data_IF_207469118816
#
_entry.id   IF_207469118816
#
_cell.length_a   1.000
_cell.length_b   1.000
_cell.length_c   1.000
_cell.angle_alpha   90.00
_cell.angle_beta   90.00
_cell.angle_gamma   90.00
#
_symmetry.space_group_name_H-M   'P 1'
#
loop_
_entity.id
_entity.type
_entity.pdbx_description
1 polymer ?
#
# COMPACT_ATOMS: atom_id res chain seq x y z
N UNK A 1 0.12 17.30 10.98
CA UNK A 1 -1.37 16.98 10.68
C UNK A 1 -1.34 15.67 10.56
N UNK A 2 -1.55 15.03 11.14
CA UNK A 2 -1.55 13.31 10.28
C UNK A 2 -1.92 13.09 9.32
N UNK A 3 -1.16 12.26 8.65
CA UNK A 3 -2.11 11.79 7.06
C UNK A 3 -2.58 10.54 6.85
N UNK A 4 -3.34 10.14 6.32
CA UNK A 4 -4.37 9.00 6.54
C UNK A 4 -3.25 8.07 4.98
N UNK A 5 -3.17 6.99 6.06
CA UNK A 5 -2.12 5.86 4.62
C UNK A 5 -2.78 4.71 3.97
N UNK A 6 -2.90 4.51 3.24
CA UNK A 6 -3.34 3.40 2.42
C UNK A 6 -1.95 2.20 1.71
N UNK A 7 -2.40 0.96 2.13
CA UNK A 7 -1.74 0.19 1.17
C UNK A 7 -2.33 -0.47 -0.25
N UNK A 8 -2.17 0.48 -1.31
CA UNK A 8 -2.35 0.03 -2.33
C UNK A 8 -1.63 -1.94 -3.11
N UNK A 9 -2.59 -2.21 -3.33
CA UNK A 9 -2.53 -3.69 -3.85
C UNK A 9 -2.00 -3.47 -5.15
N UNK A 10 -0.25 -4.55 -5.24
CA UNK A 10 0.40 -4.22 -6.72
C UNK A 10 0.17 -5.54 -7.13
N UNK A 11 0.25 -5.80 -8.23
CA UNK A 11 0.46 -7.40 -9.08
C UNK A 11 1.94 -7.32 -8.93
N UNK A 12 2.46 -8.75 -8.97
CA UNK A 12 3.43 -8.87 -8.79
C UNK A 12 4.68 -8.30 -10.32
N UNK A 13 3.67 -7.80 -11.43
CA UNK A 13 4.36 -7.01 -12.42
C UNK A 13 4.55 -5.46 -11.99
N UNK A 14 3.74 -5.08 -11.47
CA UNK A 14 3.87 -3.76 -10.54
C UNK A 14 3.23 -2.86 -10.87
N UNK A 15 1.68 -3.48 -11.40
CA UNK A 15 0.60 -2.71 -12.01
C UNK A 15 -0.59 -2.98 -10.57
N UNK A 16 -1.56 -1.37 -10.39
CA UNK A 16 -2.42 -1.45 -9.52
C UNK A 16 -3.38 -2.45 -9.57
N UNK A 17 -3.84 -3.51 -8.64
CA UNK A 17 -4.80 -4.11 -8.91
C UNK A 17 -6.24 -3.08 -8.75
N UNK A 18 -7.31 -3.38 -9.51
CA UNK A 18 -8.61 -2.33 -9.63
C UNK A 18 -9.36 -3.41 -9.41
N UNK A 19 -10.17 -2.97 -8.68
CA UNK A 19 -11.44 -3.78 -8.50
C UNK A 19 -12.38 -3.74 -9.59
N UNK A 20 -12.93 -5.11 -10.00
CA UNK A 20 -13.69 -5.62 -11.88
C UNK A 20 -14.62 -4.85 -11.65
N UNK A 21 -15.51 -4.41 -10.65
CA UNK A 21 -16.83 -3.88 -10.63
C UNK A 21 -17.22 -2.89 -10.33
N UNK A 22 -15.98 -2.01 -8.99
CA UNK A 22 -16.16 -0.71 -8.93
C UNK A 22 -14.99 0.64 -9.52
N UNK A 23 -13.79 -0.23 -10.21
CA UNK A 23 -12.78 0.36 -10.88
C UNK A 23 -12.22 1.07 -9.56
N UNK A 24 -12.39 0.94 -8.36
CA UNK A 24 -11.37 1.59 -7.45
C UNK A 24 -10.18 0.44 -7.40
N UNK A 25 -9.10 1.41 -7.00
CA UNK A 25 -7.88 0.54 -6.89
C UNK A 25 -7.94 -0.11 -5.34
N UNK A 26 -7.69 -1.58 -5.16
CA UNK A 26 -7.64 -2.49 -3.85
C UNK A 26 -6.65 -1.57 -3.18
N UNK A 27 -6.92 -1.60 -1.74
CA UNK A 27 -6.30 -0.17 -0.75
C UNK A 27 -6.72 -1.26 0.23
N UNK A 28 -5.88 -1.36 1.14
CA UNK A 28 -6.04 -1.27 2.82
C UNK A 28 -5.89 -0.59 3.55
N UNK A 29 -6.65 0.30 4.19
CA UNK A 29 -6.53 1.22 5.00
C UNK A 29 -5.23 0.67 6.08
N UNK A 30 -4.17 1.85 6.93
CA UNK A 30 -3.25 0.80 7.77
C UNK A 30 -3.79 2.48 8.76
N UNK A 31 -3.84 3.55 8.50
CA UNK A 31 -4.51 4.27 9.57
C UNK A 31 -3.54 5.69 9.06
N UNK A 32 -3.85 6.60 10.43
CA UNK A 32 -3.18 7.74 10.43
C UNK A 32 -1.83 7.74 11.02
N UNK A 33 -0.93 8.61 9.80
CA UNK A 33 0.45 8.36 10.50
C UNK A 33 1.25 10.12 10.59
N UNK A 34 2.27 10.65 11.11
CA UNK A 34 3.05 11.76 10.86
C UNK A 34 3.79 11.30 9.54
N UNK A 35 4.33 10.54 9.35
CA UNK A 35 5.35 10.02 8.76
C UNK A 35 5.12 8.83 7.72
N UNK A 36 5.61 9.04 6.51
CA UNK A 36 5.57 7.57 5.57
C UNK A 36 6.11 6.57 6.06
N UNK A 37 7.12 6.72 6.65
CA UNK A 37 7.77 5.53 7.40
C UNK A 37 7.33 4.79 8.20
N UNK A 38 6.70 5.76 9.66
CA UNK A 38 5.80 4.72 10.08
C UNK A 38 4.60 3.89 9.57
N UNK A 39 4.12 4.59 8.64
CA UNK A 39 3.02 3.96 8.22
C UNK A 39 3.71 2.83 7.25
N UNK A 40 4.50 2.28 6.38
CA UNK A 40 5.39 1.57 5.97
C UNK A 40 5.37 0.56 6.91
N UNK A 41 6.74 0.74 8.22
CA UNK A 41 6.89 0.24 9.01
C UNK A 41 5.52 -0.72 9.60
N UNK A 42 4.36 -0.20 10.27
CA UNK A 42 3.21 -0.57 10.71
C UNK A 42 2.94 -1.62 9.70
N UNK A 43 2.84 -1.21 8.16
CA UNK A 43 2.17 -2.04 7.38
C UNK A 43 2.47 -3.04 6.69
N UNK A 44 3.76 -2.95 7.40
CA UNK A 44 4.84 -4.35 7.27
C UNK A 44 4.53 -5.19 7.89
N UNK A 45 4.15 -4.49 9.02
CA UNK A 45 3.81 -5.62 10.68
C UNK A 45 2.32 -6.24 10.43
N UNK A 46 1.32 -5.46 9.98
CA UNK A 46 0.52 -6.02 9.42
C UNK A 46 0.35 -7.14 8.09
N UNK A 47 1.03 -6.54 7.67
CA UNK A 47 0.92 -7.16 5.76
C UNK A 47 1.75 -8.66 6.22
N UNK A 48 2.46 -8.85 6.91
CA UNK A 48 3.54 -9.68 6.77
C UNK A 48 4.61 -9.84 5.77
N UNK A 49 5.26 -8.03 5.65
CA UNK A 49 5.86 -7.93 4.67
C UNK A 49 7.06 -8.38 4.41
N UNK A 50 7.95 -9.17 3.22
CA UNK A 50 9.07 -10.24 3.02
C UNK A 50 10.18 -8.87 2.63
N UNK A 51 10.37 -7.58 2.14
CA UNK A 51 10.89 -6.54 1.76
C UNK A 51 10.56 -5.30 1.58
N UNK A 52 11.16 -4.27 2.02
CA UNK A 52 10.53 -3.07 1.30
C UNK A 52 11.39 -1.90 0.22
N UNK A 53 11.08 -1.76 -1.01
CA UNK A 53 12.24 -1.06 -1.51
C UNK A 53 11.67 -0.10 -2.33
N UNK A 54 11.63 1.34 -1.94
CA UNK A 54 10.93 2.70 -2.03
C UNK A 54 9.94 3.00 -1.64
N UNK A 55 9.73 2.42 -0.53
CA UNK A 55 7.92 2.92 -0.30
C UNK A 55 6.96 1.22 -0.26
N UNK A 56 7.97 0.31 -1.45
CA UNK A 56 6.73 -0.59 -1.78
C UNK A 56 7.12 -2.08 -1.23
N UNK A 57 5.97 -2.30 -0.27
CA UNK A 57 5.52 -3.50 0.82
C UNK A 57 5.81 -4.41 0.07
N UNK A 58 7.05 -5.03 -0.57
CA UNK A 58 6.44 -6.40 -1.17
C UNK A 58 6.24 -7.73 -0.32
N UNK A 59 5.04 -8.67 -0.69
CA UNK A 59 4.63 -9.72 0.25
C UNK A 59 5.82 -10.90 -0.05
N UNK A 60 6.46 -11.58 0.08
CA UNK A 60 7.13 -12.60 -0.31
C UNK A 60 5.91 -13.63 -0.78
N UNK A 61 6.56 -14.62 -1.24
CA UNK A 61 5.43 -15.84 -2.10
C UNK A 61 5.12 -15.45 -3.79
N UNK A 62 5.58 -14.58 -4.47
CA UNK A 62 5.06 -14.42 -5.69
C UNK A 62 3.14 -13.80 -5.80
N UNK A 63 3.20 -13.25 -4.38
CA UNK A 63 1.86 -12.75 -4.17
C UNK A 63 1.43 -11.39 -4.73
N UNK A 64 2.29 -10.38 -4.93
CA UNK A 64 1.93 -9.37 -5.53
C UNK A 64 2.67 -8.02 -4.40
N UNK A 65 2.65 -7.29 -4.27
CA UNK A 65 3.45 -5.97 -3.44
C UNK A 65 2.33 -5.25 -3.10
N UNK A 66 2.67 -4.22 -2.19
CA UNK A 66 1.51 -3.02 -1.99
C UNK A 66 2.47 -1.71 -1.88
N UNK A 67 1.68 -0.88 -2.31
CA UNK A 67 2.29 0.79 -2.63
C UNK A 67 1.89 1.56 -1.07
N UNK A 68 2.58 1.97 -0.25
CA UNK A 68 1.95 2.81 1.18
C UNK A 68 2.03 4.26 0.28
N UNK A 69 0.68 4.50 -0.04
CA UNK A 69 0.41 5.78 -0.20
C UNK A 69 -0.67 6.46 0.42
N UNK A 70 -0.43 7.97 0.69
CA UNK A 70 -1.60 8.63 1.20
C UNK A 70 -2.30 8.91 0.47
N UNK A 71 -4.34 9.20 1.14
CA UNK A 71 -5.43 8.92 0.72
C UNK A 71 -5.81 9.85 -0.48
N UNK A 72 -4.80 11.45 -0.60
CA UNK A 72 -4.79 11.91 -1.22
C UNK A 72 -4.04 11.05 -2.69
N UNK A 73 -3.18 10.80 -2.21
CA UNK A 73 -2.17 10.58 -3.55
C UNK A 73 -3.05 9.16 -4.36
N UNK A 74 -3.78 8.33 -3.20
CA UNK A 74 -4.74 7.08 -4.01
C UNK A 74 -5.67 8.05 -4.95
N UNK A 75 -6.12 9.19 -4.39
CA UNK A 75 -7.08 9.58 -5.36
C UNK A 75 -6.76 10.45 -6.24
N UNK A 76 -5.34 10.09 -6.67
CA UNK A 76 -4.84 10.71 -7.93
C UNK A 76 -3.89 10.19 -9.48
N UNK A 77 -4.42 8.48 -8.74
CA UNK A 77 -3.76 7.50 -9.76
C UNK A 77 -5.12 7.23 -9.93
#
# INVERSE_FOLDING_TARGET
MPLTYAAAHLTPDGQLIRHPDTAEIMNIQIGEFDNESDAIEQACLELECTHTVNGVVLKGNNRGGFMIVNTQELHQL
#
